data_IF_611675640853
#
_entry.id   IF_611675640853
#
_cell.length_a   1.000
_cell.length_b   1.000
_cell.length_c   1.000
_cell.angle_alpha   90.00
_cell.angle_beta   90.00
_cell.angle_gamma   90.00
#
_symmetry.space_group_name_H-M   'P 1'
#
loop_
_entity.id
_entity.type
_entity.pdbx_description
1 polymer ?
#
# COMPACT_ATOMS: atom_id res chain seq x y z
N UNK A 1 4.70 -8.97 -4.00
CA UNK A 1 4.14 -9.20 -5.14
C UNK A 1 5.15 -10.18 -6.32
N UNK A 2 5.91 -10.18 -5.70
CA UNK A 2 6.71 -11.53 -6.42
C UNK A 2 7.52 -12.91 -5.51
N UNK A 3 6.52 -12.61 -4.85
CA UNK A 3 6.51 -13.57 -3.79
C UNK A 3 5.84 -15.11 -4.40
N UNK A 4 7.20 -16.17 -4.33
CA UNK A 4 6.44 -17.51 -5.08
C UNK A 4 5.63 -18.24 -4.25
N UNK A 5 4.24 -18.37 -4.24
CA UNK A 5 3.68 -19.57 -3.39
C UNK A 5 2.67 -20.31 -4.20
N UNK A 6 2.14 -20.93 -3.57
CA UNK A 6 0.78 -22.17 -4.00
C UNK A 6 -0.64 -20.97 -4.04
N UNK A 7 -1.46 -20.77 -5.00
CA UNK A 7 -2.41 -20.28 -5.54
C UNK A 7 -3.47 -20.57 -5.09
N UNK A 8 -4.35 -19.91 -4.21
CA UNK A 8 -5.76 -20.73 -4.02
C UNK A 8 -5.50 -22.17 -3.05
N UNK A 9 -6.37 -22.39 -3.72
CA UNK A 9 -6.40 -24.34 -3.10
C UNK A 9 -5.90 -25.06 -4.23
N UNK A 10 -5.27 -24.40 -5.44
CA UNK A 10 -4.54 -25.18 -5.69
C UNK A 10 -3.33 -26.11 -6.05
N UNK A 11 -2.82 -26.70 -6.62
CA UNK A 11 -1.21 -26.89 -6.74
C UNK A 11 -0.26 -26.12 -7.03
N UNK A 12 -0.71 -25.13 -8.34
CA UNK A 12 0.16 -24.34 -9.01
C UNK A 12 0.59 -23.75 -8.47
N UNK A 13 1.91 -23.13 -8.48
CA UNK A 13 2.89 -22.37 -7.84
C UNK A 13 3.22 -20.67 -8.57
N UNK A 14 2.97 -19.47 -8.26
CA UNK A 14 2.91 -19.15 -8.94
C UNK A 14 3.37 -17.57 -8.22
N UNK A 15 3.85 -16.69 -8.82
CA UNK A 15 3.74 -14.83 -8.41
C UNK A 15 3.30 -15.08 -7.61
N UNK A 16 2.79 -14.48 -6.04
CA UNK A 16 1.58 -14.36 -5.68
C UNK A 16 0.59 -13.18 -6.48
N UNK A 17 0.76 -12.13 -6.95
CA UNK A 17 0.11 -11.34 -7.68
C UNK A 17 -0.51 -12.23 -8.97
N UNK A 18 -0.72 -13.01 -9.69
CA UNK A 18 -1.07 -13.68 -10.19
C UNK A 18 -2.34 -14.09 -9.62
N UNK A 19 -2.39 -14.65 -8.41
CA UNK A 19 -4.23 -14.98 -7.74
C UNK A 19 -5.03 -13.66 -7.68
N UNK A 20 -4.29 -12.76 -7.83
CA UNK A 20 -5.52 -11.04 -8.71
C UNK A 20 -6.31 -11.38 -9.66
N UNK A 21 -5.73 -12.14 -10.43
CA UNK A 21 -6.92 -12.32 -11.97
C UNK A 21 -7.60 -12.98 -11.14
N UNK A 22 -7.33 -14.15 -10.70
CA UNK A 22 -8.64 -14.88 -10.41
C UNK A 22 -9.47 -14.82 -9.26
N UNK A 23 -9.50 -13.73 -8.92
CA UNK A 23 -10.24 -12.99 -7.97
C UNK A 23 -10.44 -12.66 -6.55
N UNK A 24 -11.26 -11.92 -6.08
CA UNK A 24 -10.89 -11.68 -4.72
C UNK A 24 -10.13 -12.92 -3.19
N UNK A 25 -11.48 -13.56 -3.81
CA UNK A 25 -11.63 -14.98 -2.93
C UNK A 25 -10.27 -15.79 -2.97
N UNK A 26 -9.80 -15.89 -4.31
CA UNK A 26 -8.54 -16.48 -4.47
C UNK A 26 -7.27 -15.84 -4.11
N UNK A 27 -7.50 -14.60 -3.85
CA UNK A 27 -6.24 -13.77 -3.45
C UNK A 27 -6.43 -13.97 -1.85
N UNK A 28 -7.46 -13.86 -1.34
CA UNK A 28 -7.71 -14.05 0.06
C UNK A 28 -7.19 -15.10 1.01
N UNK A 29 -7.72 -16.21 0.02
CA UNK A 29 -7.10 -17.76 -0.05
C UNK A 29 -5.05 -17.75 0.34
N UNK A 30 -4.78 -17.42 -1.18
CA UNK A 30 -3.44 -17.18 -1.32
C UNK A 30 -2.55 -16.90 -0.37
N UNK A 31 -3.16 -15.40 -0.16
CA UNK A 31 -2.61 -14.89 1.57
C UNK A 31 -2.24 -15.94 2.76
N UNK A 32 -3.80 -15.99 2.85
CA UNK A 32 -4.03 -17.14 3.97
C UNK A 32 -2.93 -18.00 3.82
N UNK A 33 -3.18 -18.66 3.04
CA UNK A 33 -2.57 -20.19 3.08
C UNK A 33 -0.59 -19.96 3.25
N UNK A 34 -0.19 -19.22 2.19
CA UNK A 34 0.94 -18.12 2.02
C UNK A 34 1.74 -18.03 3.57
N UNK A 35 1.12 -17.07 3.99
CA UNK A 35 1.65 -16.45 5.43
C UNK A 35 1.15 -17.29 6.48
N UNK A 36 -0.28 -18.09 6.85
CA UNK A 36 -0.69 -18.07 7.97
C UNK A 36 -1.62 -17.38 8.63
N UNK A 37 -1.75 -16.17 7.68
CA UNK A 37 -2.02 -14.93 8.53
C UNK A 37 -3.86 -15.27 8.08
N UNK A 38 -5.03 -15.04 9.11
CA UNK A 38 -6.05 -14.89 8.85
C UNK A 38 -6.30 -13.45 8.46
N UNK A 39 -7.29 -13.29 7.34
CA UNK A 39 -7.68 -12.18 6.29
C UNK A 39 -9.03 -12.13 6.72
N UNK A 40 -9.48 -11.16 7.20
CA UNK A 40 -11.25 -11.00 8.20
C UNK A 40 -11.75 -9.88 6.73
N UNK A 41 -11.31 -9.22 6.18
CA UNK A 41 -12.01 -8.46 5.29
C UNK A 41 -11.06 -8.38 3.79
N UNK A 42 -11.54 -7.25 2.60
CA UNK A 42 -10.94 -7.51 1.29
C UNK A 42 -11.17 -6.30 1.16
N UNK A 43 -10.22 -5.45 0.97
CA UNK A 43 -10.39 -4.43 0.48
C UNK A 43 -9.46 -4.44 -1.14
N UNK A 44 -10.28 -3.70 -2.20
CA UNK A 44 -9.70 -3.30 -3.55
C UNK A 44 -9.87 -1.42 -3.76
N UNK A 45 -8.94 -1.04 -4.68
CA UNK A 45 -9.24 0.00 -5.37
C UNK A 45 -8.66 0.02 -7.05
N UNK A 46 -9.11 0.54 -7.91
CA UNK A 46 -8.77 0.69 -9.17
C UNK A 46 -8.27 2.15 -8.96
N UNK A 47 -7.22 2.58 -10.36
CA UNK A 47 -6.85 3.45 -10.32
C UNK A 47 -7.51 4.97 -10.61
N UNK A 48 -9.23 4.70 -10.89
CA UNK A 48 -9.73 5.89 -11.02
C UNK A 48 -10.73 6.21 -9.76
N UNK A 49 -11.06 5.05 -8.86
CA UNK A 49 -11.31 4.40 -7.34
C UNK A 49 -9.97 5.40 -6.66
N UNK A 50 -8.87 5.39 -6.74
CA UNK A 50 -7.95 5.84 -5.93
C UNK A 50 -7.80 7.11 -6.12
N UNK A 51 -7.95 8.08 -7.55
CA UNK A 51 -8.18 9.37 -7.68
C UNK A 51 -8.92 10.16 -7.38
N UNK A 52 -10.34 9.14 -7.28
CA UNK A 52 -11.31 9.91 -6.18
C UNK A 52 -11.40 9.77 -5.30
N UNK A 53 -10.91 9.36 -4.69
CA UNK A 53 -10.61 9.20 -2.94
C UNK A 53 -9.97 9.81 -2.32
N UNK A 54 -8.59 9.77 -3.16
CA UNK A 54 -8.03 11.38 -2.96
C UNK A 54 -8.31 12.94 -3.13
N UNK A 55 -9.39 12.53 -4.58
CA UNK A 55 -10.11 14.37 -4.21
C UNK A 55 -10.83 14.54 -3.38
N UNK A 56 -11.55 13.59 -2.99
CA UNK A 56 -12.70 14.04 -2.06
C UNK A 56 -12.56 14.24 -0.74
N UNK A 57 -10.88 13.38 0.04
CA UNK A 57 -10.30 13.80 1.03
C UNK A 57 -9.36 15.51 1.12
N UNK A 58 -9.42 16.00 -0.66
CA UNK A 58 -8.97 16.95 -0.71
C UNK A 58 -6.92 17.33 -0.81
N UNK A 59 -6.86 15.81 -1.16
CA UNK A 59 -5.30 15.73 -1.61
C UNK A 59 -4.76 15.38 -0.56
N UNK A 60 -3.23 14.97 -1.08
CA UNK A 60 -2.60 14.27 0.50
C UNK A 60 -1.26 15.16 -0.17
N UNK A 61 -0.88 15.89 0.87
CA UNK A 61 0.73 16.97 0.99
C UNK A 61 1.79 15.49 1.21
N UNK A 62 2.57 15.77 0.37
CA UNK A 62 3.71 15.06 0.04
C UNK A 62 5.05 16.27 0.12
N UNK A 63 5.92 15.85 1.16
CA UNK A 63 7.25 16.74 1.11
C UNK A 63 8.38 15.92 0.71
N UNK A 64 9.05 17.07 -0.20
CA UNK A 64 10.27 15.78 -1.07
C UNK A 64 11.44 16.71 -0.95
N UNK A 65 12.77 16.44 -0.51
CA UNK A 65 13.82 17.57 -0.78
C UNK A 65 14.52 17.98 -1.81
N UNK A 66 14.44 17.30 -2.60
CA UNK A 66 14.48 17.87 -3.94
C UNK A 66 13.72 17.55 -5.08
N UNK A 67 14.14 19.13 -6.00
CA UNK A 67 12.86 18.79 -7.43
C UNK A 67 12.99 16.85 -7.89
N UNK A 68 11.78 16.14 -7.88
CA UNK A 68 11.02 15.09 -8.15
C UNK A 68 10.85 14.80 -9.51
N UNK A 69 10.71 13.87 -9.92
CA UNK A 69 10.34 13.49 -11.53
C UNK A 69 10.18 12.06 -11.28
N UNK A 70 9.17 11.83 -12.29
CA UNK A 70 8.97 10.50 -13.36
C UNK A 70 8.35 10.53 -14.78
N UNK A 71 9.12 10.15 -15.80
CA UNK A 71 8.65 10.74 -16.77
C UNK A 71 7.86 9.69 -17.68
N UNK A 72 7.72 8.78 -17.01
CA UNK A 72 6.79 7.63 -17.38
C UNK A 72 5.79 7.85 -16.86
N UNK A 73 5.58 8.16 -16.16
CA UNK A 73 4.22 8.30 -14.96
C UNK A 73 3.71 9.85 -14.71
N UNK A 74 4.72 10.52 -15.86
CA UNK A 74 4.36 12.03 -15.59
C UNK A 74 4.51 13.52 -14.31
N UNK A 75 5.16 12.90 -13.49
CA UNK A 75 5.05 12.85 -12.10
C UNK A 75 6.11 14.28 -11.93
N UNK A 76 6.26 15.69 -11.38
CA UNK A 76 7.09 16.39 -11.06
C UNK A 76 6.59 17.19 -9.52
N UNK A 77 7.57 16.98 -8.89
CA UNK A 77 6.78 17.96 -7.85
C UNK A 77 8.73 18.55 -7.39
N UNK A 78 8.34 20.14 -7.06
CA UNK A 78 9.30 21.07 -6.34
C UNK A 78 9.58 20.16 -5.42
N UNK A 79 10.99 21.08 -4.96
CA UNK A 79 11.56 21.00 -3.42
C UNK A 79 10.33 21.57 -2.53
N UNK A 80 10.26 21.36 -1.31
CA UNK A 80 9.26 21.24 -0.29
C UNK A 80 8.29 20.55 -0.26
N UNK A 81 6.53 21.08 0.57
CA UNK A 81 5.80 20.09 0.82
C UNK A 81 4.98 20.67 -0.66
N UNK A 82 3.52 19.55 -1.21
CA UNK A 82 3.10 19.85 -2.33
C UNK A 82 1.87 18.93 -1.97
N UNK A 83 0.13 19.47 -1.98
CA UNK A 83 -0.57 18.81 -2.15
C UNK A 83 -1.25 18.72 -3.29
N UNK A 84 -1.17 17.18 -3.49
CA UNK A 84 -0.92 15.72 -4.38
C UNK A 84 -2.43 15.90 -4.79
N UNK A 85 -3.22 16.18 -5.82
CA UNK A 85 -4.60 15.71 -6.24
C UNK A 85 -4.38 14.13 -6.72
N UNK A 86 -5.93 13.59 -7.06
CA UNK A 86 -5.59 12.12 -7.34
C UNK A 86 -4.74 11.40 -8.61
N UNK A 87 -4.70 12.94 -9.47
CA UNK A 87 -3.62 12.49 -11.08
C UNK A 87 -2.22 12.49 -10.35
N UNK A 88 -1.67 13.62 -9.57
CA UNK A 88 -0.62 13.30 -9.30
C UNK A 88 0.19 12.20 -8.29
N UNK A 89 -1.19 12.42 -7.22
CA UNK A 89 -0.72 11.13 -6.30
C UNK A 89 -0.91 9.61 -6.83
N UNK A 90 -1.23 9.63 -8.13
CA UNK A 90 -1.66 8.07 -8.54
C UNK A 90 -0.27 7.82 -9.48
N UNK A 91 -0.04 9.00 -10.02
CA UNK A 91 1.81 9.17 -10.56
C UNK A 91 2.62 9.23 -9.53
N UNK A 92 2.65 9.80 -8.72
CA UNK A 92 3.55 9.33 -7.43
C UNK A 92 3.68 7.92 -6.60
N UNK A 93 2.58 7.07 -6.60
CA UNK A 93 2.14 5.67 -6.58
C UNK A 93 2.39 4.68 -7.11
N UNK A 94 2.33 5.33 -8.32
CA UNK A 94 2.99 4.24 -9.29
C UNK A 94 4.56 4.26 -10.41
N UNK A 95 5.15 5.66 -9.64
CA UNK A 95 6.54 5.77 -9.92
C UNK A 95 7.44 4.88 -9.80
N UNK A 96 8.22 3.93 -10.58
CA UNK A 96 9.43 2.64 -10.91
C UNK A 96 10.37 3.57 -11.32
N UNK A 97 10.73 5.04 -11.66
CA UNK A 97 11.45 5.61 -12.59
C UNK A 97 11.52 6.94 -11.78
N UNK A 98 11.63 6.65 -10.17
CA UNK A 98 11.39 8.28 -9.57
C UNK A 98 13.40 8.78 -9.29
N UNK A 99 13.39 9.98 -10.13
CA UNK A 99 14.38 10.44 -10.18
C UNK A 99 14.31 12.02 -9.35
N UNK A 100 15.62 12.17 -8.62
CA UNK A 100 15.76 13.59 -7.97
C UNK A 100 17.14 14.01 -8.34
N UNK A 101 16.67 15.55 -8.52
CA UNK A 101 17.82 16.61 -9.07
C UNK A 101 18.76 17.15 -7.69
N UNK A 102 19.79 16.33 -7.67
CA UNK A 102 21.05 16.38 -6.66
C UNK A 102 21.85 17.09 -7.38
N UNK A 103 22.73 18.06 -6.98
CA UNK A 103 23.42 18.79 -7.17
C UNK A 103 23.60 19.33 -8.90
N UNK A 104 22.28 19.63 -9.18
CA UNK A 104 21.72 20.23 -10.48
C UNK A 104 22.04 19.07 -11.58
N UNK A 105 22.34 17.57 -11.41
CA UNK A 105 21.78 16.12 -12.25
C UNK A 105 20.73 15.39 -11.84
N UNK A 106 19.91 15.28 -12.83
CA UNK A 106 18.69 13.95 -11.96
C UNK A 106 19.49 13.22 -12.16
N UNK A 107 19.64 12.08 -11.36
CA UNK A 107 19.84 10.83 -10.18
C UNK A 107 18.73 9.89 -10.29
N UNK A 108 18.49 8.80 -10.66
CA UNK A 108 17.13 7.57 -10.13
C UNK A 108 18.09 7.07 -9.06
N UNK A 109 16.55 6.55 -8.18
CA UNK A 109 16.67 6.27 -6.44
C UNK A 109 17.60 5.10 -6.39
N UNK A 110 17.54 4.66 -7.75
CA UNK A 110 18.08 3.19 -7.64
C UNK A 110 17.53 1.87 -7.32
N UNK A 111 16.31 2.32 -6.51
CA UNK A 111 15.51 1.30 -5.23
C UNK A 111 14.32 0.60 -6.78
N UNK A 112 13.96 1.39 -7.85
CA UNK A 112 12.76 0.92 -8.76
C UNK A 112 11.36 0.28 -8.11
N UNK A 113 11.35 -1.04 -8.11
CA UNK A 113 9.89 -1.71 -7.49
C UNK A 113 10.00 -1.48 -5.61
N UNK A 114 11.40 -1.56 -5.06
CA UNK A 114 11.08 -1.76 -3.88
C UNK A 114 11.13 -0.10 -3.40
N UNK A 115 11.42 1.04 -4.03
CA UNK A 115 11.02 2.48 -3.81
C UNK A 115 9.90 2.60 -3.86
N UNK A 116 9.36 2.21 -5.23
CA UNK A 116 7.82 2.33 -5.33
C UNK A 116 6.98 1.56 -4.11
N UNK A 117 6.95 0.81 -3.72
CA UNK A 117 6.82 0.13 -2.49
C UNK A 117 6.52 0.89 -1.13
N UNK A 118 8.16 1.57 -0.72
CA UNK A 118 7.72 2.39 0.07
C UNK A 118 6.95 3.40 -0.40
N UNK A 119 7.10 4.34 -1.06
CA UNK A 119 5.94 5.04 -1.51
C UNK A 119 4.23 5.03 -1.09
N UNK A 120 4.00 3.81 -1.44
CA UNK A 120 3.18 3.81 -1.57
C UNK A 120 2.63 3.35 -0.02
N UNK A 121 3.38 2.71 0.83
CA UNK A 121 3.48 2.48 2.25
C UNK A 121 3.25 3.88 2.89
N UNK A 122 4.13 5.03 2.54
CA UNK A 122 4.06 6.07 2.49
C UNK A 122 3.08 7.57 1.97
N UNK A 123 2.67 6.85 1.42
CA UNK A 123 1.62 7.38 0.96
C UNK A 123 -0.08 7.10 1.32
N UNK A 124 -0.10 5.63 1.32
CA UNK A 124 -1.72 5.08 1.86
C UNK A 124 -1.42 5.74 3.35
N UNK A 125 -0.43 5.99 4.52
CA UNK A 125 -0.35 6.66 5.90
C UNK A 125 -0.75 7.36 5.76
N UNK A 126 -0.34 8.66 5.16
CA UNK A 126 -0.65 9.99 4.43
C UNK A 126 -1.95 10.03 4.05
N UNK A 127 -2.66 9.36 3.19
CA UNK A 127 -4.03 9.07 3.24
C UNK A 127 -4.79 9.20 3.69
N UNK A 128 -4.48 8.41 4.74
CA UNK A 128 -5.64 7.70 6.27
C UNK A 128 -5.23 8.79 7.05
N UNK A 129 -4.19 9.11 7.13
CA UNK A 129 -4.21 10.34 8.13
C UNK A 129 -4.75 11.73 7.60
N UNK A 130 -4.83 12.28 6.76
CA UNK A 130 -5.41 13.26 6.06
C UNK A 130 -6.90 12.96 6.13
N UNK A 131 -7.94 11.58 5.83
CA UNK A 131 -9.10 11.27 5.85
C UNK A 131 -9.47 11.01 7.68
N UNK A 132 -8.78 10.86 7.97
CA UNK A 132 -9.83 11.09 9.38
C UNK A 132 -9.29 12.26 9.88
N UNK A 133 -8.42 13.41 9.67
CA UNK A 133 -8.12 14.75 10.06
C UNK A 133 -9.04 15.41 9.65
N UNK A 134 -9.57 14.64 8.42
CA UNK A 134 -10.35 16.11 7.70
C UNK A 134 -12.03 15.87 8.04
N UNK A 135 -11.95 14.51 7.94
CA UNK A 135 -13.93 13.40 8.98
C UNK A 135 -13.81 14.19 10.38
N UNK A 136 -12.51 14.37 11.21
CA UNK A 136 -12.62 14.81 12.56
C UNK A 136 -13.03 16.24 12.40
N UNK A 137 -12.10 17.39 11.49
CA UNK A 137 -12.10 18.66 12.04
C UNK A 137 -13.69 19.33 11.18
N UNK A 138 -14.12 18.49 10.05
CA UNK A 138 -15.57 19.15 9.55
C UNK A 138 -16.27 18.30 9.43
N UNK A 139 -17.09 18.12 10.26
CA UNK A 139 -18.47 16.99 10.11
C UNK A 139 -19.55 16.91 8.49
N UNK A 140 -19.43 18.44 8.00
CA UNK A 140 -19.85 18.23 6.67
C UNK A 140 -19.09 17.70 5.83
N UNK A 141 -18.17 17.70 5.91
CA UNK A 141 -16.80 17.14 4.79
C UNK A 141 -16.72 15.36 5.22
N UNK A 142 -17.29 15.02 6.22
CA UNK A 142 -16.94 13.49 6.41
C UNK A 142 -18.04 12.91 5.63
N UNK A 143 -19.29 13.01 5.73
CA UNK A 143 -19.89 12.81 4.34
C UNK A 143 -20.01 12.39 3.12
N UNK A 144 -19.30 13.49 2.43
CA UNK A 144 -18.21 13.11 1.46
C UNK A 144 -17.29 12.52 1.03
N UNK A 145 -16.23 12.27 1.98
CA UNK A 145 -15.17 11.34 2.47
C UNK A 145 -16.38 10.35 2.24
N UNK A 146 -16.60 9.44 3.08
CA UNK A 146 -17.35 8.25 2.95
C UNK A 146 -17.90 8.29 1.94
N UNK A 147 -18.64 9.05 1.30
CA UNK A 147 -19.39 8.23 -0.41
C UNK A 147 -18.49 8.50 -1.30
N UNK A 148 -17.14 9.34 -1.05
CA UNK A 148 -16.33 8.99 -2.36
C UNK A 148 -15.22 7.85 -1.64
N UNK A 149 -15.04 7.21 -0.45
CA UNK A 149 -14.94 5.92 0.30
C UNK A 149 -15.70 4.56 -0.74
N UNK A 150 -16.62 5.19 -0.63
CA UNK A 150 -17.51 3.87 -0.99
C UNK A 150 -18.04 3.61 -2.28
N UNK A 151 -17.57 4.94 -2.83
CA UNK A 151 -18.01 4.41 -4.15
C UNK A 151 -16.09 4.02 -5.29
N UNK A 152 -15.44 4.35 -4.77
CA UNK A 152 -13.83 4.20 -4.90
C UNK A 152 -13.39 2.71 -4.22
N UNK A 153 -14.10 1.86 -3.69
CA UNK A 153 -13.63 0.89 -3.03
C UNK A 153 -14.28 -0.22 -2.88
N UNK A 154 -14.07 -1.23 -3.58
CA UNK A 154 -14.73 -2.60 -3.61
C UNK A 154 -14.10 -3.48 -2.26
N UNK A 155 -15.36 -3.61 -1.71
CA UNK A 155 -15.34 -4.15 -0.49
C UNK A 155 -16.10 -5.48 -0.31
N UNK A 156 -15.27 -6.29 1.14
CA UNK A 156 -16.64 -7.49 1.18
C UNK A 156 -17.41 -7.16 1.67
N UNK A 157 -18.81 -7.90 1.92
CA UNK A 157 -20.26 -7.33 1.93
C UNK A 157 -19.90 -7.54 3.79
N UNK A 158 -19.12 -8.11 4.41
CA UNK A 158 -18.98 -7.81 5.64
C UNK A 158 -18.14 -6.31 6.60
N UNK A 159 -17.62 -5.52 5.84
CA UNK A 159 -16.49 -5.13 5.98
C UNK A 159 -18.30 -3.83 6.46
N UNK A 160 -18.23 -3.51 7.41
CA UNK A 160 -18.85 -2.03 8.21
C UNK A 160 -17.65 -1.08 7.86
N UNK A 161 -17.91 -0.15 6.86
CA UNK A 161 -17.11 0.69 6.72
C UNK A 161 -17.23 1.82 7.96
N UNK A 162 -18.32 1.90 8.85
CA UNK A 162 -17.64 2.97 10.00
C UNK A 162 -16.88 2.25 11.09
N UNK A 163 -16.82 0.82 11.32
CA UNK A 163 -16.21 0.31 12.36
C UNK A 163 -15.03 0.26 11.50
N UNK A 164 -14.57 -0.01 10.23
CA UNK A 164 -13.37 -0.20 9.65
C UNK A 164 -12.31 1.75 10.05
N UNK A 165 -13.40 2.51 9.80
CA UNK A 165 -12.83 3.56 10.09
C UNK A 165 -12.53 4.24 11.45
N UNK A 166 -13.61 3.58 11.95
CA UNK A 166 -12.93 3.24 14.14
C UNK A 166 -11.63 2.63 14.09
N UNK A 167 -11.75 1.31 13.60
CA UNK A 167 -10.46 0.26 13.62
C UNK A 167 -9.05 1.44 13.10
N UNK A 168 -9.00 2.26 12.02
CA UNK A 168 -8.41 3.09 11.45
C UNK A 168 -7.96 3.67 12.38
N UNK A 169 -8.58 4.46 13.06
CA UNK A 169 -7.94 5.85 13.88
C UNK A 169 -6.74 5.98 14.36
N UNK A 170 -6.03 5.09 15.38
CA UNK A 170 -4.85 4.59 15.82
C UNK A 170 -3.81 4.71 14.30
N UNK A 171 -3.83 4.43 12.94
CA UNK A 171 -3.27 4.62 11.65
C UNK A 171 -2.86 5.68 11.89
N UNK A 172 -4.05 6.79 11.83
CA UNK A 172 -4.36 8.07 11.57
C UNK A 172 -3.72 8.97 12.71
N UNK A 173 -3.01 8.23 13.79
CA UNK A 173 -2.93 9.18 14.71
C UNK A 173 -1.00 8.78 15.08
N UNK A 174 -0.42 8.16 13.94
CA UNK A 174 0.95 7.90 13.51
C UNK A 174 1.48 6.54 14.45
N UNK A 175 0.26 5.88 14.84
CA UNK A 175 0.49 4.67 15.53
C UNK A 175 0.93 3.35 14.97
N UNK A 176 1.12 3.42 13.43
CA UNK A 176 0.94 2.20 12.61
C UNK A 176 2.42 1.63 13.28
N UNK A 177 2.37 0.81 13.73
CA UNK A 177 3.56 -0.16 13.63
C UNK A 177 3.56 -1.06 12.29
N UNK A 178 4.36 -0.81 11.84
CA UNK A 178 4.84 -1.28 10.54
C UNK A 178 6.42 -2.19 10.98
N UNK A 179 5.83 -3.58 9.87
CA UNK A 179 6.87 -4.80 9.92
C UNK A 179 7.17 -5.09 8.35
N UNK A 180 8.88 -5.31 8.30
CA UNK A 180 8.59 -6.10 6.90
C UNK A 180 8.66 -7.37 7.02
N UNK A 181 8.46 -8.07 6.08
CA UNK A 181 8.65 -9.64 5.80
C UNK A 181 10.00 -9.87 5.14
N UNK A 182 10.77 -10.55 5.88
CA UNK A 182 12.11 -10.97 5.57
C UNK A 182 11.79 -11.64 4.49
N UNK A 183 12.27 -11.57 3.48
CA UNK A 183 12.63 -12.72 1.74
C UNK A 183 13.88 -12.65 1.68
N UNK A 184 14.36 -13.75 0.79
CA UNK A 184 15.63 -14.09 -0.12
C UNK A 184 15.02 -13.86 -1.78
N UNK A 185 16.31 -13.69 -2.20
CA UNK A 185 15.88 -14.03 -3.82
C UNK A 185 16.14 -15.25 -4.03
N UNK A 186 15.26 -15.92 -5.04
CA UNK A 186 15.48 -17.11 -5.82
C UNK A 186 14.77 -16.81 -7.26
N UNK A 187 15.54 -18.18 -8.07
CA UNK A 187 15.06 -18.33 -9.48
C UNK A 187 14.65 -19.38 -9.75
N UNK A 188 13.14 -19.66 -10.20
CA UNK A 188 12.35 -20.67 -10.34
C UNK A 188 11.73 -20.36 -11.63
N UNK A 189 12.50 -21.45 -12.78
CA UNK A 189 11.90 -21.58 -14.37
C UNK A 189 12.49 -20.47 -15.21
N UNK A 190 13.66 -19.52 -14.95
CA UNK A 190 14.41 -18.83 -15.01
C UNK A 190 13.41 -17.51 -14.57
N UNK A 191 12.84 -17.48 -14.18
CA UNK A 191 11.85 -15.99 -12.89
C UNK A 191 12.64 -15.66 -11.60
N UNK A 192 13.18 -14.49 -11.66
CA UNK A 192 13.46 -14.01 -10.45
C UNK A 192 12.31 -13.99 -9.42
N UNK A 193 12.42 -14.48 -8.44
CA UNK A 193 11.00 -14.30 -7.15
C UNK A 193 11.68 -14.02 -5.98
N UNK A 194 10.83 -13.93 -4.92
CA UNK A 194 11.42 -14.04 -3.68
C UNK A 194 10.47 -14.96 -3.05
N UNK A 195 11.20 -15.19 -2.00
CA UNK A 195 10.98 -16.58 -0.92
C UNK A 195 10.89 -15.90 0.63
N UNK A 196 10.11 -16.43 1.63
CA UNK A 196 9.88 -16.06 2.81
C UNK A 196 11.05 -16.56 3.30
N UNK A 197 11.67 -15.93 4.71
CA UNK A 197 12.96 -16.38 4.85
C UNK A 197 12.48 -16.69 6.39
N UNK A 198 12.83 -17.77 7.14
CA UNK A 198 13.15 -18.41 8.68
C UNK A 198 13.20 -17.19 9.33
N UNK A 199 13.63 -16.00 9.47
CA UNK A 199 13.58 -14.75 10.51
C UNK A 199 12.20 -14.08 10.16
N UNK A 200 11.32 -14.07 9.06
CA UNK A 200 10.09 -14.05 9.24
C UNK A 200 9.42 -14.73 10.10
N UNK A 201 9.33 -15.46 10.76
CA UNK A 201 8.54 -16.49 11.78
C UNK A 201 7.84 -15.76 12.85
N UNK A 202 8.37 -14.71 13.32
CA UNK A 202 8.25 -13.73 14.37
C UNK A 202 6.95 -12.62 14.03
N UNK A 203 7.14 -12.40 12.69
CA UNK A 203 6.25 -11.23 12.13
C UNK A 203 5.06 -12.20 11.80
N UNK A 204 5.86 -13.27 11.01
CA UNK A 204 4.45 -14.12 10.91
C UNK A 204 3.68 -14.67 12.18
N UNK A 205 3.78 -14.76 13.33
CA UNK A 205 3.30 -15.41 14.37
C UNK A 205 2.72 -14.22 14.96
N UNK A 206 3.12 -12.76 14.97
CA UNK A 206 2.39 -11.66 15.45
C UNK A 206 1.02 -11.37 14.86
N UNK A 207 0.82 -11.46 13.66
CA UNK A 207 -0.43 -10.84 12.76
C UNK A 207 -0.94 -12.51 12.84
N UNK A 208 -0.92 -13.79 12.92
CA UNK A 208 -1.60 -15.00 13.16
C UNK A 208 -2.32 -15.00 14.48
N UNK A 209 -1.78 -13.66 14.89
CA UNK A 209 -2.46 -13.91 16.61
C UNK A 209 -1.49 -14.50 17.35
N UNK A 210 -0.53 -15.85 17.39
CA UNK A 210 -0.29 -16.55 17.85
C UNK A 210 1.81 -16.25 18.77
N UNK A 211 1.45 -14.82 18.42
CA UNK A 211 2.88 -14.47 19.03
C UNK A 211 3.00 -12.98 19.29
N UNK A 212 4.25 -12.42 20.09
CA UNK A 212 4.38 -11.14 20.87
C UNK A 212 4.61 -10.33 19.64
N UNK A 213 4.34 -8.79 19.53
CA UNK A 213 4.67 -7.87 18.43
C UNK A 213 5.81 -7.86 18.85
N UNK A 214 7.09 -8.48 17.48
CA UNK A 214 8.23 -8.04 17.16
C UNK A 214 8.88 -6.58 17.48
N UNK A 215 10.17 -6.57 17.68
CA UNK A 215 10.81 -5.35 17.64
C UNK A 215 10.84 -4.25 16.33
N UNK A 216 10.37 -3.27 16.18
CA UNK A 216 10.43 -2.63 15.15
C UNK A 216 12.26 -2.74 15.01
N UNK A 217 12.44 -2.78 13.52
CA UNK A 217 13.73 -2.56 13.06
C UNK A 217 13.81 -0.92 13.24
N UNK A 218 14.95 -0.32 13.59
CA UNK A 218 15.58 0.96 13.56
C UNK A 218 15.34 1.56 12.67
#
# INVERSE_FOLDING_TARGET
RDLWVTIGDSENTERINVAYREGPAVVVRTVNRALGIPIHHYLEIDFQGFKQLVDAVGGVTVCVEYPTRDRKTGLYIRPGCKNLDGVDSLAYARSRFFEEKVDGQWRMDGTSDIGRGKRQRLFTALLMQTAVNRTLSDPFRAGAVMRGAASALLVDERLDMVEFAQLMRPAAAGQLRRFSLDTFGDTVRGNSVLRIAESAGPVLAFYAGSGPAPVPPE
#
